data_IF_852722638933
#
_entry.id   IF_852722638933
#
_cell.length_a   1.000
_cell.length_b   1.000
_cell.length_c   1.000
_cell.angle_alpha   90.00
_cell.angle_beta   90.00
_cell.angle_gamma   90.00
#
_symmetry.space_group_name_H-M   'P 1'
#
loop_
_entity.id
_entity.type
_entity.pdbx_description
1 polymer ?
#
# COMPACT_ATOMS: atom_id res chain seq x y z
N UNK A 1 9.99 8.69 6.61
CA UNK A 1 9.32 7.81 5.73
C UNK A 1 10.28 6.42 5.22
N UNK A 2 11.48 6.44 5.06
CA UNK A 2 12.44 4.97 4.77
C UNK A 2 12.65 4.23 6.02
N UNK A 3 13.18 5.31 7.09
CA UNK A 3 13.60 4.80 8.44
C UNK A 3 12.04 4.11 9.36
N UNK A 4 11.29 4.78 8.64
CA UNK A 4 9.40 3.82 9.51
C UNK A 4 9.47 2.83 8.93
N UNK A 5 9.82 2.39 7.31
CA UNK A 5 9.20 1.53 6.37
C UNK A 5 10.23 0.34 7.36
N UNK A 6 11.75 0.44 7.26
CA UNK A 6 13.12 -0.49 8.06
C UNK A 6 12.38 -0.64 9.19
N UNK A 7 12.36 -0.23 10.25
CA UNK A 7 11.61 -0.52 11.39
C UNK A 7 10.48 -1.06 11.11
N UNK A 8 9.20 -1.09 10.14
CA UNK A 8 8.40 -1.92 10.32
C UNK A 8 8.24 -3.25 9.66
N UNK A 9 9.35 -3.35 8.97
CA UNK A 9 9.77 -4.76 8.38
C UNK A 9 10.60 -5.51 8.89
N UNK A 10 11.76 -4.87 10.15
CA UNK A 10 12.05 -5.55 11.43
C UNK A 10 10.95 -6.13 12.52
N UNK A 11 10.45 -5.01 12.79
CA UNK A 11 9.58 -5.17 14.03
C UNK A 11 8.07 -6.07 13.66
N UNK A 12 7.26 -6.02 12.17
CA UNK A 12 6.63 -6.88 11.93
C UNK A 12 6.04 -8.10 11.00
N UNK A 13 5.98 -9.29 11.23
CA UNK A 13 6.36 -10.29 10.61
C UNK A 13 5.36 -9.92 9.49
N UNK A 14 5.75 -9.86 8.41
CA UNK A 14 4.58 -10.34 6.61
C UNK A 14 4.50 -8.56 6.44
N UNK A 15 5.35 -7.56 6.91
CA UNK A 15 5.42 -6.38 6.51
C UNK A 15 6.00 -6.31 5.31
N UNK A 16 5.94 -5.42 4.38
CA UNK A 16 6.79 -5.32 2.93
C UNK A 16 6.84 -4.33 2.56
N UNK A 17 8.03 -3.58 2.54
CA UNK A 17 7.64 -2.28 1.33
C UNK A 17 8.74 -2.03 0.34
N UNK A 18 8.68 -1.60 -0.83
CA UNK A 18 9.15 -1.32 -2.19
C UNK A 18 9.51 0.32 -2.47
N UNK A 19 10.45 0.29 -3.05
CA UNK A 19 10.65 1.52 -3.67
C UNK A 19 11.38 1.98 -4.81
N UNK A 20 10.97 2.90 -5.33
CA UNK A 20 11.54 2.78 -7.11
C UNK A 20 12.16 4.42 -7.03
N UNK A 21 13.11 4.11 -7.74
CA UNK A 21 13.76 5.54 -7.85
C UNK A 21 13.82 5.72 -9.65
N UNK A 22 13.36 7.46 -9.44
CA UNK A 22 13.54 7.27 -11.44
C UNK A 22 14.84 7.64 -11.58
N UNK A 23 15.12 8.28 -13.04
CA UNK A 23 16.19 8.18 -13.91
C UNK A 23 17.32 9.01 -13.03
N UNK A 24 16.83 10.01 -12.21
CA UNK A 24 17.79 11.39 -11.67
C UNK A 24 18.09 10.36 -10.83
N UNK A 25 17.68 9.49 -10.02
CA UNK A 25 18.19 9.41 -8.69
C UNK A 25 17.24 9.69 -7.45
N UNK A 26 16.11 10.36 -8.10
CA UNK A 26 15.39 10.65 -7.30
C UNK A 26 13.88 9.46 -6.81
N UNK A 27 13.37 9.79 -5.41
CA UNK A 27 12.26 8.68 -5.16
C UNK A 27 10.62 9.21 -6.44
N UNK A 28 10.65 8.04 -6.58
CA UNK A 28 9.50 8.24 -7.75
C UNK A 28 8.32 7.68 -6.86
N UNK A 29 8.19 6.29 -6.56
CA UNK A 29 7.47 5.43 -6.07
C UNK A 29 7.55 5.10 -4.73
N UNK A 30 6.58 5.20 -4.06
CA UNK A 30 6.35 3.97 -2.13
C UNK A 30 5.36 3.39 -2.99
N UNK A 31 5.82 1.79 -2.23
CA UNK A 31 4.47 0.61 -2.03
C UNK A 31 5.14 -0.13 -1.03
N UNK A 32 3.90 -0.22 0.03
CA UNK A 32 4.11 -1.32 1.04
C UNK A 32 2.84 -1.80 1.56
N UNK A 33 2.70 -2.62 2.38
CA UNK A 33 1.89 -3.51 2.77
C UNK A 33 1.81 -4.27 3.40
N UNK A 34 1.21 -4.73 4.74
CA UNK A 34 0.91 -4.69 5.97
C UNK A 34 0.21 -6.42 5.83
N UNK A 35 1.14 -7.29 7.18
CA UNK A 35 0.20 -8.61 7.11
C UNK A 35 -1.00 -8.87 6.73
N UNK A 36 -2.17 -7.81 7.51
CA UNK A 36 -3.41 -8.01 7.76
C UNK A 36 -3.49 -8.17 6.27
N UNK A 37 -3.01 -7.13 5.25
CA UNK A 37 -3.55 -6.63 3.95
C UNK A 37 -3.32 -7.96 3.27
N UNK A 38 -2.15 -8.70 2.92
CA UNK A 38 -1.79 -9.56 2.31
C UNK A 38 -2.81 -10.61 2.49
N UNK A 39 -3.20 -10.98 4.08
CA UNK A 39 -3.86 -11.49 4.24
C UNK A 39 -5.64 -11.85 3.95
N UNK A 40 -5.83 -10.50 4.01
CA UNK A 40 -7.41 -9.71 3.61
C UNK A 40 -7.27 -9.99 1.91
N UNK A 41 -6.24 -9.73 0.86
CA UNK A 41 -6.07 -9.80 -0.24
C UNK A 41 -6.28 -11.19 -0.65
N UNK A 42 -5.61 -11.84 0.27
CA UNK A 42 -5.61 -13.59 -0.27
C UNK A 42 -7.31 -14.39 -0.33
N UNK A 43 -7.81 -13.55 0.87
CA UNK A 43 -9.32 -14.06 1.26
C UNK A 43 -10.22 -13.19 0.11
N UNK A 44 -9.87 -11.90 -0.23
CA UNK A 44 -11.30 -11.53 -0.92
C UNK A 44 -10.67 -10.61 -2.19
N UNK A 45 -9.60 -10.87 -2.65
CA UNK A 45 -8.80 -10.53 -3.44
C UNK A 45 -9.41 -10.45 -4.92
N UNK A 46 -10.44 -11.06 -5.60
CA UNK A 46 -11.37 -11.25 -6.77
C UNK A 46 -11.68 -10.18 -7.18
N UNK A 47 -12.17 -9.32 -6.49
CA UNK A 47 -12.21 -7.59 -7.31
C UNK A 47 -11.60 -6.71 -6.18
N UNK A 48 -10.85 -5.91 -7.09
CA UNK A 48 -9.52 -4.48 -6.54
C UNK A 48 -10.73 -3.83 -7.14
N UNK A 49 -10.95 -2.30 -5.88
CA UNK A 49 -11.10 -1.12 -6.51
C UNK A 49 -9.63 -0.41 -6.39
N UNK A 50 -9.44 0.27 -7.59
CA UNK A 50 -8.64 1.28 -7.42
C UNK A 50 -8.82 2.80 -7.56
N UNK A 51 -8.98 3.34 -6.63
CA UNK A 51 -9.21 5.16 -6.78
C UNK A 51 -8.37 6.10 -6.42
N UNK A 52 -7.65 6.62 -7.69
CA UNK A 52 -7.03 7.56 -7.77
C UNK A 52 -7.62 8.69 -7.21
N UNK A 53 -8.45 9.26 -7.20
CA UNK A 53 -9.47 10.42 -6.75
C UNK A 53 -9.31 10.80 -5.38
N UNK A 54 -8.10 10.27 -4.67
CA UNK A 54 -7.89 10.55 -3.37
C UNK A 54 -6.91 10.93 -3.22
N UNK A 55 -6.63 12.25 -3.26
CA UNK A 55 -6.12 13.30 -2.90
C UNK A 55 -4.10 13.26 -3.08
N UNK A 56 -4.04 14.30 -3.83
CA UNK A 56 -2.79 14.10 -4.25
C UNK A 56 -2.04 14.34 -2.79
N UNK A 57 -0.86 14.02 -1.96
CA UNK A 57 -0.55 13.89 -0.72
C UNK A 57 0.24 15.97 -0.99
N UNK A 58 0.82 16.33 0.40
CA UNK A 58 1.24 17.50 0.44
C UNK A 58 1.96 17.49 -0.43
N UNK A 59 2.88 16.77 -1.27
CA UNK A 59 4.11 16.57 -2.38
C UNK A 59 3.45 15.99 -3.58
N UNK A 60 2.09 16.42 -3.71
CA UNK A 60 1.85 16.16 -5.28
C UNK A 60 1.75 15.11 -6.13
N UNK A 61 1.99 13.97 -4.83
CA UNK A 61 2.30 12.97 -5.22
C UNK A 61 0.88 11.92 -5.06
N UNK A 62 0.29 11.07 -6.33
CA UNK A 62 -0.74 10.41 -6.20
C UNK A 62 -0.54 9.13 -4.66
N UNK A 63 -1.63 9.43 -3.96
CA UNK A 63 -1.73 8.19 -3.12
C UNK A 63 -2.86 7.07 -3.49
N UNK A 64 -2.55 5.91 -3.77
CA UNK A 64 -3.61 4.78 -4.22
C UNK A 64 -3.83 3.63 -3.38
N UNK A 65 -4.47 4.05 -2.55
CA UNK A 65 -4.61 2.68 -1.54
C UNK A 65 -5.71 1.35 -2.56
N UNK A 66 -5.21 0.22 -2.36
CA UNK A 66 -5.95 -1.59 -3.02
C UNK A 66 -6.72 -1.50 -2.18
N UNK A 67 -8.27 -1.59 -2.35
CA UNK A 67 -9.48 -1.37 -1.87
C UNK A 67 -10.01 -2.99 -2.21
N UNK A 68 -10.75 -3.46 -1.49
CA UNK A 68 -11.52 -4.50 -2.38
C UNK A 68 -12.79 -4.50 -0.93
N UNK A 69 -13.40 -5.69 -1.12
CA UNK A 69 -14.87 -5.96 -0.26
C UNK A 69 -14.65 -7.01 0.49
N UNK A 70 -15.03 -7.14 1.52
CA UNK A 70 -15.13 -8.81 2.47
C UNK A 70 -16.84 -9.30 2.11
N UNK A 71 -17.01 -10.53 2.66
CA UNK A 71 -18.18 -11.11 2.70
C UNK A 71 -19.24 -10.32 3.21
N UNK A 72 -18.96 -9.09 4.30
CA UNK A 72 -19.61 -8.47 4.56
C UNK A 72 -20.24 -7.32 4.49
N UNK A 73 -19.81 -7.48 2.93
CA UNK A 73 -19.97 -5.74 2.26
C UNK A 73 -19.49 -4.42 2.53
N UNK A 74 -18.37 -5.17 2.84
CA UNK A 74 -17.16 -3.37 4.02
C UNK A 74 -15.78 -3.93 3.27
N UNK A 75 -15.88 -2.09 2.87
CA UNK A 75 -14.10 -1.54 2.49
C UNK A 75 -12.96 -2.29 3.12
N UNK A 76 -12.09 -2.90 2.65
CA UNK A 76 -11.38 -4.07 3.32
C UNK A 76 -9.79 -3.09 2.72
N UNK A 77 -8.68 -3.12 3.34
CA UNK A 77 -7.86 -2.52 2.86
C UNK A 77 -6.65 -3.57 2.78
N UNK A 78 -6.27 -3.86 1.18
CA UNK A 78 -5.03 -4.80 0.63
C UNK A 78 -4.06 -4.32 0.92
#
# INVERSE_FOLDING_TARGET
MLKYFQKQQSDRVGFFYAIQMDVEGHLANYFWVNARSRIAYKNFGDVVLFDPTYLTNKYKMPFIPFIGVNNYHQSTLF
#
